data_IF_223862935929
#
_entry.id   IF_223862935929
#
_cell.length_a   1.000
_cell.length_b   1.000
_cell.length_c   1.000
_cell.angle_alpha   90.00
_cell.angle_beta   90.00
_cell.angle_gamma   90.00
#
_symmetry.space_group_name_H-M   'P 1'
#
loop_
_entity.id
_entity.type
_entity.pdbx_description
1 polymer ?
#
# COMPACT_ATOMS: atom_id res chain seq x y z
N UNK A 1 21.98 2.72 -34.35
CA UNK A 1 21.22 3.96 -33.86
C UNK A 1 20.29 2.80 -32.73
N UNK A 2 20.11 2.58 -31.56
CA UNK A 2 19.06 1.88 -30.88
C UNK A 2 19.61 1.63 -29.49
N UNK A 3 20.61 1.93 -28.63
CA UNK A 3 20.90 2.56 -27.45
C UNK A 3 19.74 3.53 -26.75
N UNK A 4 19.99 4.72 -27.42
CA UNK A 4 18.91 5.70 -27.20
C UNK A 4 17.54 5.60 -26.53
N UNK A 5 17.29 4.55 -27.41
CA UNK A 5 15.65 4.12 -27.83
C UNK A 5 15.06 3.34 -26.72
N UNK A 6 16.04 2.87 -26.69
CA UNK A 6 15.99 1.69 -25.20
C UNK A 6 16.01 2.38 -23.73
N UNK A 7 16.68 3.55 -23.23
CA UNK A 7 16.91 4.35 -22.61
C UNK A 7 15.74 5.08 -22.59
N UNK A 8 14.99 5.69 -23.60
CA UNK A 8 14.26 6.35 -23.42
C UNK A 8 13.02 5.72 -23.04
N UNK A 9 12.39 4.82 -23.36
CA UNK A 9 11.42 4.04 -23.23
C UNK A 9 11.94 3.35 -21.57
N UNK A 10 12.93 2.96 -21.15
CA UNK A 10 12.93 3.04 -19.46
C UNK A 10 12.57 4.00 -18.50
N UNK A 11 13.60 5.04 -19.30
CA UNK A 11 12.93 6.26 -18.18
C UNK A 11 12.09 6.92 -18.23
N UNK A 12 11.25 6.98 -19.72
CA UNK A 12 9.75 7.71 -19.65
C UNK A 12 8.97 6.66 -19.04
N UNK A 13 9.29 5.39 -18.67
CA UNK A 13 8.10 4.28 -18.11
C UNK A 13 8.34 4.39 -16.41
N UNK A 14 9.63 4.23 -16.06
CA UNK A 14 9.71 4.74 -14.76
C UNK A 14 8.96 6.12 -14.39
N UNK A 15 9.17 6.72 -15.16
CA UNK A 15 8.29 8.46 -14.86
C UNK A 15 6.82 8.12 -14.80
N UNK A 16 6.63 6.98 -15.75
CA UNK A 16 4.63 6.72 -15.93
C UNK A 16 4.64 6.08 -14.60
N UNK A 17 5.15 5.09 -14.49
CA UNK A 17 5.43 4.07 -13.45
C UNK A 17 5.39 4.81 -11.58
N UNK A 18 6.29 6.16 -11.71
CA UNK A 18 6.45 6.78 -10.33
C UNK A 18 5.37 7.62 -10.36
N UNK A 19 4.54 8.42 -11.48
CA UNK A 19 3.53 9.34 -12.21
C UNK A 19 2.29 8.38 -11.56
N UNK A 20 2.34 6.70 -11.09
CA UNK A 20 1.24 5.79 -10.57
C UNK A 20 0.31 5.63 -12.40
N UNK A 21 1.01 5.81 -13.59
CA UNK A 21 0.43 4.77 -14.95
C UNK A 21 1.25 3.86 -14.85
N UNK A 22 0.58 2.71 -14.13
CA UNK A 22 1.54 1.11 -14.35
C UNK A 22 1.10 0.85 -15.57
N UNK A 23 -0.06 0.89 -16.25
CA UNK A 23 -0.68 0.26 -17.54
C UNK A 23 0.10 1.49 -18.40
N UNK A 24 0.08 2.78 -18.89
CA UNK A 24 1.39 3.08 -19.41
C UNK A 24 2.42 2.88 -19.53
N UNK A 25 3.18 2.48 -18.47
CA UNK A 25 4.38 2.20 -18.21
C UNK A 25 4.68 0.60 -19.07
N UNK A 26 3.34 -0.20 -18.77
CA UNK A 26 3.50 -1.80 -19.49
C UNK A 26 3.01 -1.65 -20.83
N UNK A 27 2.15 -0.56 -21.11
CA UNK A 27 1.86 -0.24 -22.63
C UNK A 27 3.80 -0.20 -23.62
N UNK A 28 4.20 0.88 -22.78
CA UNK A 28 5.46 1.25 -23.18
C UNK A 28 6.31 0.44 -23.41
N UNK A 29 6.60 -0.67 -22.10
CA UNK A 29 7.48 -1.36 -21.96
C UNK A 29 7.27 -2.51 -23.80
N UNK A 30 5.88 -2.72 -23.77
CA UNK A 30 5.34 -3.57 -24.84
C UNK A 30 5.76 -3.04 -26.13
N UNK A 31 5.88 -1.83 -26.56
CA UNK A 31 6.89 -1.14 -27.73
C UNK A 31 8.23 -1.52 -28.04
N UNK A 32 9.07 -2.35 -26.76
CA UNK A 32 10.59 -2.74 -26.85
C UNK A 32 10.80 -3.34 -28.15
N UNK A 33 12.00 -3.15 -28.53
CA UNK A 33 12.03 -4.02 -29.62
C UNK A 33 13.11 -5.24 -29.24
N UNK A 34 11.93 -6.66 -29.36
CA UNK A 34 12.37 -8.11 -28.88
C UNK A 34 13.78 -8.79 -28.80
N UNK A 35 14.84 -7.57 -29.93
CA UNK A 35 16.10 -7.84 -29.92
C UNK A 35 16.60 -6.84 -28.54
N UNK A 36 16.32 -5.87 -27.83
CA UNK A 36 17.15 -5.59 -26.46
C UNK A 36 15.64 -5.55 -25.59
N UNK A 37 15.10 -6.47 -25.37
CA UNK A 37 14.11 -7.05 -24.17
C UNK A 37 14.57 -6.74 -22.97
N UNK A 38 16.18 -7.26 -22.96
CA UNK A 38 16.83 -7.91 -21.45
C UNK A 38 18.08 -6.38 -21.22
N UNK A 39 17.36 -5.77 -22.04
CA UNK A 39 18.21 -4.41 -21.82
C UNK A 39 18.47 -3.66 -20.81
N UNK A 40 19.40 -3.45 -19.84
CA UNK A 40 19.37 -3.10 -18.39
C UNK A 40 17.79 -1.93 -17.70
N UNK A 41 18.16 -0.89 -18.71
CA UNK A 41 16.66 -0.08 -18.51
C UNK A 41 15.82 -0.84 -18.21
N UNK A 42 15.33 -1.47 -19.62
CA UNK A 42 14.12 -2.53 -19.58
C UNK A 42 13.61 -3.61 -18.33
N UNK A 43 14.88 -4.18 -17.89
CA UNK A 43 14.66 -5.42 -17.37
C UNK A 43 14.60 -4.85 -15.99
N UNK A 44 15.02 -3.35 -15.27
CA UNK A 44 15.06 -2.72 -14.34
C UNK A 44 13.74 -2.31 -13.91
N UNK A 45 12.96 -1.73 -14.97
CA UNK A 45 10.89 -1.11 -15.13
C UNK A 45 10.76 -2.33 -14.60
N UNK A 46 10.73 -3.41 -16.00
CA UNK A 46 10.12 -4.85 -15.75
C UNK A 46 9.81 -5.02 -14.54
N UNK A 47 11.40 -4.86 -13.74
CA UNK A 47 11.14 -5.98 -12.45
C UNK A 47 10.44 -4.63 -11.09
N UNK A 48 10.53 -3.59 -11.60
CA UNK A 48 9.62 -2.70 -10.44
C UNK A 48 8.19 -3.07 -10.74
N UNK A 49 7.75 -3.14 -12.14
CA UNK A 49 6.25 -3.14 -12.12
C UNK A 49 5.79 -4.69 -11.72
N UNK A 50 6.91 -5.63 -11.82
CA UNK A 50 6.49 -7.11 -11.45
C UNK A 50 6.57 -7.30 -10.01
N UNK A 51 7.19 -6.14 -9.37
CA UNK A 51 7.43 -6.45 -7.75
C UNK A 51 6.47 -5.79 -7.31
N UNK A 52 5.71 -4.16 -7.82
CA UNK A 52 4.34 -4.25 -7.46
C UNK A 52 3.29 -4.49 -7.83
N UNK A 53 3.39 -5.54 -9.10
CA UNK A 53 2.01 -6.28 -9.28
C UNK A 53 1.82 -7.49 -8.00
N UNK A 54 3.14 -8.16 -7.63
CA UNK A 54 3.53 -9.06 -6.81
C UNK A 54 2.30 -8.63 -5.21
N UNK A 55 2.81 -6.50 -5.18
CA UNK A 55 2.28 -6.35 -4.09
C UNK A 55 0.83 -6.21 -3.84
N UNK A 56 0.32 -5.76 -5.50
CA UNK A 56 -0.83 -5.76 -5.85
C UNK A 56 -1.73 -6.83 -5.79
N UNK A 57 -0.93 -8.08 -5.90
CA UNK A 57 -1.48 -9.27 -5.62
C UNK A 57 -2.00 -9.41 -4.07
N UNK A 58 -1.49 -8.81 -3.02
CA UNK A 58 -1.97 -9.04 -2.37
C UNK A 58 -2.61 -7.64 -1.54
N UNK A 59 -3.51 -7.41 -2.68
CA UNK A 59 -3.83 -6.07 -2.32
C UNK A 59 -3.97 -5.26 -2.33
N UNK A 60 -4.20 -3.85 -3.40
CA UNK A 60 -4.07 -2.57 -3.55
C UNK A 60 -4.86 -1.49 -2.79
N UNK A 61 -3.46 -1.10 -2.14
CA UNK A 61 -3.73 -0.38 -1.12
C UNK A 61 -4.59 1.36 -1.48
N UNK A 62 -4.26 1.74 -2.86
CA UNK A 62 -4.79 2.82 -3.50
C UNK A 62 -6.11 2.90 -3.65
N UNK A 63 -6.54 1.30 -4.34
CA UNK A 63 -7.80 1.00 -4.87
C UNK A 63 -8.92 1.04 -3.18
N UNK A 64 -8.46 0.67 -1.80
CA UNK A 64 -9.01 0.65 -0.61
C UNK A 64 -9.28 2.27 -0.03
N UNK A 65 -7.87 3.25 -0.44
CA UNK A 65 -7.66 4.98 -0.52
C UNK A 65 -9.13 5.42 -1.48
N UNK A 66 -9.48 4.97 -2.76
CA UNK A 66 -10.23 5.80 -3.28
C UNK A 66 -11.80 5.16 -2.76
N UNK A 67 -11.78 3.80 -2.31
CA UNK A 67 -13.31 3.47 -1.97
C UNK A 67 -13.44 4.65 -0.77
N UNK A 68 -12.59 4.68 0.44
CA UNK A 68 -12.62 5.62 1.84
C UNK A 68 -12.76 6.94 1.13
N UNK A 69 -12.43 7.28 -0.16
CA UNK A 69 -12.04 8.69 -0.32
C UNK A 69 -13.84 9.21 -1.03
N UNK A 70 -14.62 7.79 -1.69
CA UNK A 70 -15.80 8.05 -1.80
C UNK A 70 -17.06 7.73 -0.53
N UNK A 71 -16.34 6.56 0.42
CA UNK A 71 -17.34 6.49 0.96
C UNK A 71 -16.39 6.49 2.50
N UNK A 72 -15.86 7.27 3.38
CA UNK A 72 -15.42 7.82 4.21
C UNK A 72 -15.93 6.46 5.57
N UNK A 73 -17.63 5.77 5.28
CA UNK A 73 -17.46 5.21 6.28
C UNK A 73 -17.33 3.68 6.19
N UNK A 74 -16.92 3.41 4.87
CA UNK A 74 -16.39 1.91 4.84
C UNK A 74 -15.58 1.34 5.55
N UNK A 75 -16.20 0.77 6.74
CA UNK A 75 -15.02 0.42 7.79
C UNK A 75 -14.26 -0.93 7.31
N UNK A 76 -14.96 -1.73 6.46
CA UNK A 76 -14.44 -2.96 5.87
C UNK A 76 -12.96 -2.48 4.88
N UNK A 77 -13.59 -1.67 4.41
CA UNK A 77 -12.55 -0.69 3.31
C UNK A 77 -10.96 -0.30 4.06
N UNK A 78 -11.45 -0.25 5.06
CA UNK A 78 -10.37 0.57 6.27
C UNK A 78 -9.68 -0.11 6.62
N UNK A 79 -10.66 -1.54 7.42
CA UNK A 79 -9.84 -2.62 7.97
C UNK A 79 -8.63 -3.57 7.16
N UNK A 80 -9.50 -3.49 6.15
CA UNK A 80 -8.89 -4.13 4.69
C UNK A 80 -7.32 -3.32 4.78
N UNK A 81 -7.29 -1.89 4.00
CA UNK A 81 -6.32 -1.11 4.33
C UNK A 81 -5.42 -1.52 5.27
N UNK A 82 -6.23 -1.19 6.58
CA UNK A 82 -4.79 -1.61 8.07
C UNK A 82 -4.22 -2.63 7.98
N UNK A 83 -4.67 -4.09 7.24
CA UNK A 83 -3.77 -5.27 6.73
C UNK A 83 -2.88 -5.36 5.75
N UNK A 84 -3.49 -4.68 4.87
CA UNK A 84 -2.28 -4.59 3.84
C UNK A 84 -1.12 -3.91 4.42
N UNK A 85 -1.34 -2.36 4.65
CA UNK A 85 -0.10 -1.53 5.38
C UNK A 85 0.68 -2.32 5.77
N UNK A 86 -0.05 -2.81 7.56
CA UNK A 86 0.81 -4.26 8.20
C UNK A 86 1.51 -5.22 7.31
N UNK A 87 1.14 -5.56 6.32
CA UNK A 87 1.85 -6.75 5.58
C UNK A 87 3.03 -6.11 4.77
N UNK A 88 2.98 -4.31 4.50
CA UNK A 88 3.99 -3.76 3.86
C UNK A 88 4.75 -3.18 4.93
N UNK A 89 4.90 -3.19 6.17
CA UNK A 89 5.54 -3.12 7.19
C UNK A 89 5.40 -1.47 7.26
N UNK A 90 4.22 -0.92 6.46
CA UNK A 90 3.63 0.45 7.68
C UNK A 90 2.65 0.16 8.58
N UNK A 91 3.57 -0.03 9.69
CA UNK A 91 2.72 -0.05 11.35
C UNK A 91 2.01 1.33 11.51
N UNK A 92 2.45 1.92 11.59
CA UNK A 92 1.76 3.50 11.73
C UNK A 92 0.48 3.79 11.31
N UNK A 93 0.71 3.85 9.66
CA UNK A 93 -1.02 3.98 8.88
C UNK A 93 -1.55 2.61 9.18
N UNK A 94 -1.44 1.48 9.27
CA UNK A 94 -1.92 0.50 9.78
C UNK A 94 -2.90 0.91 11.05
N UNK A 95 -2.07 0.76 12.15
CA UNK A 95 -2.30 1.75 13.29
C UNK A 95 -3.34 2.67 13.46
N UNK A 96 -3.48 3.53 12.68
CA UNK A 96 -4.36 5.22 12.50
C UNK A 96 -5.58 4.75 11.76
N UNK A 97 -5.46 3.29 10.49
CA UNK A 97 -6.99 3.18 10.00
C UNK A 97 -8.00 2.50 11.08
N UNK A 98 -7.42 1.59 11.88
CA UNK A 98 -8.01 0.97 13.04
C UNK A 98 -8.68 1.58 13.99
N UNK A 99 -7.91 2.62 14.45
CA UNK A 99 -8.00 3.51 15.42
C UNK A 99 -9.24 4.63 14.74
N UNK A 100 -9.48 4.62 13.24
CA UNK A 100 -10.63 5.55 13.19
C UNK A 100 -11.61 4.74 12.73
N UNK A 101 -11.98 3.43 12.87
CA UNK A 101 -13.14 2.46 13.09
C UNK A 101 -13.06 2.90 14.42
N UNK A 102 -12.63 2.73 15.44
CA UNK A 102 -12.84 2.81 16.71
C UNK A 102 -13.26 4.18 17.41
N UNK A 103 -13.04 5.31 16.84
CA UNK A 103 -13.43 6.31 16.70
C UNK A 103 -14.80 6.42 16.18
N UNK A 104 -15.30 5.98 15.09
CA UNK A 104 -16.13 5.77 14.10
C UNK A 104 -17.21 4.80 14.90
N UNK A 105 -17.05 3.96 14.81
CA UNK A 105 -17.68 2.93 15.79
C UNK A 105 -17.03 1.87 16.27
N UNK A 106 -16.84 1.94 17.80
CA UNK A 106 -16.46 1.28 18.49
C UNK A 106 -16.93 -0.33 18.63
N UNK A 107 -18.20 -0.51 17.76
CA UNK A 107 -18.60 -2.27 18.69
C UNK A 107 -18.70 -2.53 17.21
N UNK A 108 -18.10 -2.35 16.39
CA UNK A 108 -17.77 -2.21 14.47
C UNK A 108 -17.25 -3.55 14.72
N UNK A 109 -18.21 -4.66 14.08
CA UNK A 109 -17.67 -6.18 13.76
C UNK A 109 -16.92 -7.20 14.98
N UNK A 110 -17.97 -6.81 15.97
CA UNK A 110 -17.59 -7.36 17.42
C UNK A 110 -16.50 -7.02 18.06
N UNK A 111 -16.16 -5.75 18.30
CA UNK A 111 -14.93 -5.14 18.53
C UNK A 111 -14.02 -5.31 17.72
N UNK A 112 -14.31 -5.70 16.29
CA UNK A 112 -12.74 -6.33 15.35
C UNK A 112 -11.92 -5.39 15.27
N UNK A 113 -12.35 -4.21 14.93
CA UNK A 113 -10.94 -3.26 14.96
C UNK A 113 -10.10 -3.00 16.20
N UNK A 114 -10.96 -3.15 17.32
CA UNK A 114 -10.12 -3.10 18.34
C UNK A 114 -9.04 -4.54 18.70
N UNK A 115 -10.32 -5.68 18.63
CA UNK A 115 -9.02 -7.35 18.91
C UNK A 115 -7.81 -6.95 17.94
N UNK A 116 -8.28 -6.77 16.41
CA UNK A 116 -6.77 -6.81 16.01
C UNK A 116 -5.95 -5.99 15.87
N UNK A 117 -6.14 -4.68 16.55
CA UNK A 117 -5.02 -3.53 16.87
C UNK A 117 -3.92 -4.16 18.28
N UNK A 118 -5.20 -4.78 18.73
CA UNK A 118 -4.26 -5.60 20.15
C UNK A 118 -3.51 -6.58 19.13
N UNK A 119 -3.32 -7.24 18.61
CA UNK A 119 -2.62 -8.58 18.08
C UNK A 119 -1.68 -7.78 17.33
N UNK A 120 -2.01 -6.60 16.74
CA UNK A 120 -0.74 -5.79 15.76
C UNK A 120 0.45 -5.55 17.40
N UNK A 121 -0.09 -4.94 17.98
CA UNK A 121 0.90 -4.53 19.18
C UNK A 121 1.87 -5.98 19.36
N UNK A 122 0.69 -7.01 19.88
CA UNK A 122 1.91 -8.13 20.45
C UNK A 122 2.60 -8.38 19.07
N UNK A 123 2.14 -8.72 17.94
CA UNK A 123 3.13 -8.58 16.82
C UNK A 123 4.68 -8.01 16.57
N UNK A 124 4.28 -6.62 16.52
CA UNK A 124 5.09 -5.94 16.70
C UNK A 124 5.69 -5.88 17.94
N UNK A 125 5.49 -5.61 19.04
CA UNK A 125 5.96 -5.39 20.26
C UNK A 125 5.77 -4.81 20.99
N UNK A 126 5.72 -4.59 22.13
CA UNK A 126 5.07 -3.24 23.38
C UNK A 126 6.07 -2.29 23.31
N UNK A 127 7.30 -2.18 23.01
CA UNK A 127 7.86 -1.32 23.13
C UNK A 127 8.55 -0.42 21.74
N UNK A 128 8.01 -1.27 20.42
CA UNK A 128 7.65 -0.43 18.96
C UNK A 128 6.93 0.43 19.11
N UNK A 129 7.71 1.94 18.27
CA UNK A 129 7.10 3.32 18.44
C UNK A 129 5.70 3.37 18.30
N UNK A 130 5.47 2.30 17.20
CA UNK A 130 3.84 2.43 16.64
C UNK A 130 2.89 1.74 17.68
N UNK A 131 3.56 1.07 18.44
CA UNK A 131 2.64 0.20 19.63
C UNK A 131 2.37 1.75 20.21
N UNK A 132 3.54 2.29 20.71
CA UNK A 132 3.41 3.33 21.76
C UNK A 132 2.45 4.42 21.64
N UNK A 133 2.81 4.67 20.11
CA UNK A 133 1.77 6.16 19.63
C UNK A 133 0.04 5.61 19.51
N UNK A 134 -0.22 4.02 19.02
CA UNK A 134 -1.12 3.91 18.73
C UNK A 134 -2.28 3.80 20.40
N UNK A 135 -1.49 2.59 21.07
CA UNK A 135 -2.00 2.83 22.52
C UNK A 135 -2.57 4.31 23.33
N UNK A 136 -1.80 5.64 23.37
CA UNK A 136 -1.32 6.38 23.68
C UNK A 136 -3.01 7.17 22.84
N UNK A 137 -3.02 7.03 21.81
CA UNK A 137 -4.48 7.59 20.97
C UNK A 137 -5.96 6.91 21.74
N UNK A 138 -4.89 5.30 21.26
CA UNK A 138 -6.23 4.40 21.93
C UNK A 138 -7.16 4.61 23.13
N UNK A 139 -6.48 4.86 23.86
CA UNK A 139 -7.02 5.49 25.67
C UNK A 139 -7.26 6.57 25.94
N UNK A 140 -7.06 7.42 25.15
CA UNK A 140 -7.29 8.50 24.43
C UNK A 140 -9.11 8.72 23.81
N UNK A 141 -9.10 7.92 23.07
CA UNK A 141 -10.35 7.40 22.22
C UNK A 141 -11.07 6.72 23.09
N UNK A 142 -10.58 6.16 24.19
CA UNK A 142 -11.61 5.14 25.16
C UNK A 142 -12.30 5.93 26.25
N UNK A 143 -11.53 6.87 26.96
CA UNK A 143 -11.71 7.19 28.16
C UNK A 143 -12.02 8.73 27.76
N UNK A 144 -12.01 9.43 27.11
CA UNK A 144 -12.87 10.96 26.53
C UNK A 144 -14.37 10.51 26.35
#
# INVERSE_FOLDING_TARGET
>A
QAPETVEAIGGLGDLLFEAGDTEGAEALLATAPEAKKDAPPLAALRAKIALAAQAAALGNPAEFERRLAENPKDHQARFDLAMIQNAMGDRTAAADNLLAIIKADRSWNEDGARTQLLQLFEAWGMTDEATLAARRKLSALLFS
#
